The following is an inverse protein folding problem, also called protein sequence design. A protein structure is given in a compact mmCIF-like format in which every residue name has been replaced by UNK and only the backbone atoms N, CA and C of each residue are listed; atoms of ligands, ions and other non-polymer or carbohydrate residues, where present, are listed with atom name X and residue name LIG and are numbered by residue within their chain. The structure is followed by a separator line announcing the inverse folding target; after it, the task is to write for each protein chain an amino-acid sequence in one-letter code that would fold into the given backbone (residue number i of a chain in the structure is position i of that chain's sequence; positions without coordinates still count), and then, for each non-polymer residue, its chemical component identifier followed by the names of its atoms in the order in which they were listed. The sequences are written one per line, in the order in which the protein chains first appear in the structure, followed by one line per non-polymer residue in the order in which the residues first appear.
data_IF_228792163472
#
_entry.id   IF_228792163472
#
_cell.length_a   1.000
_cell.length_b   1.000
_cell.length_c   1.000
_cell.angle_alpha   90.00
_cell.angle_beta   90.00
_cell.angle_gamma   90.00
#
_symmetry.space_group_name_H-M   'P 1'
#
loop_
_entity.id
_entity.type
_entity.pdbx_description
1 polymer ?
#
# COMPACT_ATOMS: atom_id res chain seq x y z
N UNK A 1 7.38 10.77 -5.19
CA UNK A 1 8.75 10.26 -5.74
C UNK A 1 9.16 9.13 -5.76
N UNK A 2 10.16 8.71 -7.35
CA UNK A 2 10.02 7.45 -7.89
C UNK A 2 11.43 7.61 -8.13
N UNK A 3 11.99 5.98 -8.17
CA UNK A 3 13.13 5.68 -8.43
C UNK A 3 13.43 4.38 -8.49
N UNK A 4 13.94 4.00 -10.10
CA UNK A 4 14.23 2.84 -10.79
C UNK A 4 15.43 2.44 -11.23
N UNK A 5 15.85 1.08 -10.57
CA UNK A 5 17.01 0.53 -11.17
C UNK A 5 16.91 -0.94 -11.30
N UNK A 6 17.71 -1.42 -12.46
CA UNK A 6 17.72 -3.32 -12.85
C UNK A 6 17.39 -3.77 -11.69
N UNK A 7 18.29 -3.19 -10.36
CA UNK A 7 18.64 -3.90 -8.95
C UNK A 7 17.50 -3.70 -8.01
N UNK A 8 16.58 -2.90 -8.28
CA UNK A 8 15.69 -2.19 -7.35
C UNK A 8 14.94 -1.53 -7.45
N UNK A 9 13.32 -1.20 -7.07
CA UNK A 9 12.42 0.12 -7.27
C UNK A 9 12.10 0.34 -6.22
N UNK A 10 12.12 2.17 -6.19
CA UNK A 10 11.66 2.96 -5.35
C UNK A 10 10.51 3.22 -5.22
N UNK A 11 9.23 3.26 -4.30
CA UNK A 11 8.15 4.68 -4.81
C UNK A 11 8.01 4.96 -3.08
N UNK A 12 7.39 6.61 -3.09
CA UNK A 12 7.27 7.43 -2.26
C UNK A 12 6.26 7.91 -2.80
N UNK A 13 4.72 7.88 -2.42
CA UNK A 13 3.34 9.06 -2.83
C UNK A 13 3.02 9.13 -0.98
N UNK A 14 2.36 10.29 -1.31
CA UNK A 14 1.47 10.83 -0.38
C UNK A 14 -0.11 10.85 -0.91
N UNK A 15 -0.89 10.78 0.05
CA UNK A 15 -2.61 10.84 -0.64
C UNK A 15 -3.30 11.69 0.47
N UNK A 16 -3.89 13.04 0.21
CA UNK A 16 -4.68 13.45 1.18
C UNK A 16 -6.38 12.87 0.79
N UNK A 17 -7.09 13.13 2.20
CA UNK A 17 -8.45 12.38 1.61
C UNK A 17 -8.83 12.85 2.86
N UNK A 18 -10.38 13.22 2.22
CA UNK A 18 -11.53 14.17 3.10
C UNK A 18 -12.55 12.94 3.19
N UNK A 19 -12.84 12.31 4.54
CA UNK A 19 -13.94 11.46 4.77
C UNK A 19 -15.16 11.72 5.20
N UNK A 20 -16.28 11.91 4.65
CA UNK A 20 -17.72 12.44 5.02
C UNK A 20 -17.99 10.84 5.96
N UNK A 21 -18.40 11.09 7.22
CA UNK A 21 -18.55 9.97 7.67
C UNK A 21 -19.91 10.04 8.57
N UNK A 22 -20.76 9.31 8.40
CA UNK A 22 -22.26 9.17 8.92
C UNK A 22 -22.18 8.51 9.77
N UNK A 23 -23.00 9.40 11.02
CA UNK A 23 -23.09 8.09 12.81
C UNK A 23 -24.37 7.64 11.92
N UNK A 24 -24.37 6.76 11.59
CA UNK A 24 -26.70 6.16 11.83
C UNK A 24 -27.27 6.26 12.85
N UNK A 25 -26.36 6.36 14.14
CA UNK A 25 -27.47 6.28 15.50
C UNK A 25 -27.78 8.19 15.56
N UNK A 26 -26.91 8.72 15.18
CA UNK A 26 -27.25 9.90 15.68
C UNK A 26 -27.35 10.92 14.04
N UNK A 27 -27.58 11.00 12.74
CA UNK A 27 -27.67 10.95 11.83
C UNK A 27 -26.65 12.38 11.69
N UNK A 28 -25.75 12.26 12.37
CA UNK A 28 -24.47 13.54 12.64
C UNK A 28 -23.54 13.03 11.37
N UNK A 29 -23.27 14.28 10.35
CA UNK A 29 -22.31 14.11 9.58
C UNK A 29 -20.74 14.64 9.97
N UNK A 30 -19.85 14.06 10.14
CA UNK A 30 -18.82 14.14 10.41
C UNK A 30 -17.57 14.27 9.64
N UNK A 31 -16.69 15.21 9.34
CA UNK A 31 -15.60 15.67 8.02
C UNK A 31 -14.01 15.01 8.77
N UNK A 32 -13.93 13.90 8.45
CA UNK A 32 -12.14 13.67 8.64
C UNK A 32 -11.53 13.17 8.20
N UNK A 33 -9.98 14.58 8.42
CA UNK A 33 -9.18 14.37 7.32
C UNK A 33 -7.99 13.27 7.33
N UNK A 34 -7.25 12.68 6.65
CA UNK A 34 -6.36 12.00 6.55
C UNK A 34 -5.21 12.39 5.35
N UNK A 35 -4.30 12.05 5.63
CA UNK A 35 -3.02 11.78 5.35
C UNK A 35 -2.07 10.34 5.24
N UNK A 36 -2.22 9.88 3.76
CA UNK A 36 -1.37 8.52 3.72
C UNK A 36 0.09 9.17 3.20
N UNK A 37 1.16 8.27 3.82
CA UNK A 37 2.00 8.44 3.23
C UNK A 37 2.60 6.95 2.94
N UNK A 38 2.51 6.76 1.51
CA UNK A 38 3.31 4.89 1.48
C UNK A 38 4.71 5.25 0.95
N UNK A 39 5.95 4.53 1.24
CA UNK A 39 7.33 4.09 1.17
C UNK A 39 7.31 2.56 0.81
N UNK A 40 8.19 2.53 -0.47
CA UNK A 40 8.14 1.01 -0.92
C UNK A 40 8.73 0.63 -1.59
N UNK A 41 9.77 -0.65 -1.37
CA UNK A 41 10.63 -1.18 -2.18
C UNK A 41 10.76 -2.44 -2.56
N UNK A 42 10.86 -2.68 -3.97
CA UNK A 42 10.91 -4.07 -4.34
C UNK A 42 12.13 -4.52 -4.96
N UNK A 43 12.75 -5.50 -4.95
CA UNK A 43 13.94 -5.96 -5.16
C UNK A 43 13.60 -7.48 -5.96
N UNK A 44 14.18 -7.87 -7.54
CA UNK A 44 14.13 -8.57 -8.16
C UNK A 44 15.12 -10.40 -7.77
N UNK A 45 14.38 -11.09 -7.61
CA UNK A 45 14.91 -12.13 -7.44
C UNK A 45 15.47 -12.90 -8.24
N UNK A 46 16.20 -12.36 -9.29
CA UNK A 46 17.11 -12.54 -10.78
C UNK A 46 18.24 -11.85 -10.92
N UNK A 47 19.21 -12.14 -11.54
CA UNK A 47 20.47 -11.42 -11.83
C UNK A 47 19.91 -10.25 -12.77
N UNK A 48 20.55 -9.11 -12.86
CA UNK A 48 20.17 -7.78 -12.99
C UNK A 48 20.11 -7.83 -14.61
N UNK A 49 20.16 -8.74 -15.68
CA UNK A 49 19.89 -8.72 -17.18
C UNK A 49 18.42 -9.37 -17.00
N UNK A 50 18.22 -10.32 -16.27
CA UNK A 50 17.02 -10.98 -16.34
C UNK A 50 15.98 -10.17 -15.20
N UNK A 51 16.38 -9.05 -14.37
CA UNK A 51 15.61 -8.53 -13.29
C UNK A 51 14.07 -7.75 -14.62
N UNK A 52 13.16 -7.83 -14.06
CA UNK A 52 11.92 -7.52 -14.31
C UNK A 52 11.44 -7.79 -15.83
N UNK A 53 11.86 -9.03 -16.33
CA UNK A 53 11.60 -9.60 -17.39
C UNK A 53 10.47 -10.60 -17.10
N UNK A 54 9.54 -11.06 -17.99
CA UNK A 54 8.29 -11.77 -17.91
C UNK A 54 9.25 -13.36 -17.21
N UNK A 55 8.40 -13.88 -16.46
CA UNK A 55 8.87 -14.81 -15.40
C UNK A 55 9.84 -15.12 -14.25
N UNK A 56 10.19 -13.89 -13.50
CA UNK A 56 10.79 -13.20 -13.06
C UNK A 56 10.11 -13.33 -11.16
N UNK A 57 10.90 -13.27 -10.26
CA UNK A 57 10.14 -13.19 -8.95
C UNK A 57 10.74 -12.15 -8.67
N UNK A 58 9.74 -11.62 -7.80
CA UNK A 58 10.58 -9.97 -6.77
C UNK A 58 9.95 -9.85 -4.96
N UNK A 59 10.69 -9.62 -4.11
CA UNK A 59 10.48 -9.50 -3.25
C UNK A 59 9.68 -7.88 -3.08
N UNK A 60 8.66 -7.75 -2.14
CA UNK A 60 8.23 -6.42 -1.86
C UNK A 60 8.07 -5.82 -0.51
N UNK A 61 8.67 -4.64 0.27
CA UNK A 61 8.00 -4.16 1.36
C UNK A 61 7.88 -2.57 1.01
N UNK A 62 6.71 -2.76 2.37
CA UNK A 62 6.41 -0.75 2.17
C UNK A 62 5.88 -1.09 3.44
N UNK A 63 6.10 0.45 4.24
CA UNK A 63 5.34 0.95 5.09
C UNK A 63 4.19 2.11 4.84
N UNK A 64 2.71 2.16 5.19
CA UNK A 64 2.64 3.72 5.20
C UNK A 64 1.55 4.10 6.57
N UNK A 65 2.26 4.99 6.87
CA UNK A 65 1.87 5.68 7.93
C UNK A 65 0.22 6.31 7.61
N UNK A 66 -0.47 6.15 8.39
CA UNK A 66 -1.88 6.89 7.91
C UNK A 66 -2.13 8.10 9.48
N UNK A 67 -2.26 9.38 9.49
CA UNK A 67 -2.23 10.76 9.91
C UNK A 67 -4.22 10.80 9.67
N UNK A 68 -4.60 11.04 11.06
CA UNK A 68 -6.07 11.25 10.96
C UNK A 68 -6.49 12.54 11.79
N UNK A 69 -6.92 13.48 11.33
CA UNK A 69 -7.07 14.64 11.90
C UNK A 69 -8.37 14.12 13.59
N UNK A 70 -9.47 12.68 13.40
CA UNK A 70 -9.67 12.76 14.38
C UNK A 70 -8.82 12.35 15.94
N UNK A 71 -7.53 11.64 15.39
CA UNK A 71 -6.84 11.55 16.98
C UNK A 71 -5.34 12.31 16.86
N UNK A 72 -4.92 13.03 16.07
CA UNK A 72 -4.16 14.07 15.72
C UNK A 72 -3.23 12.67 16.12
N UNK A 73 -2.93 12.09 15.53
CA UNK A 73 -1.79 11.33 15.39
C UNK A 73 -1.41 10.42 14.14
N UNK A 74 -0.67 9.27 14.33
CA UNK A 74 -0.59 8.72 13.05
C UNK A 74 -1.15 7.08 13.48
N UNK A 75 -2.44 6.65 12.89
CA UNK A 75 -3.30 5.76 13.28
C UNK A 75 -3.93 5.45 12.16
N UNK A 76 -4.40 4.18 11.34
CA UNK A 76 -3.10 2.89 11.76
C UNK A 76 -1.56 3.39 11.08
N UNK A 77 -0.47 2.86 11.39
CA UNK A 77 0.61 2.21 10.79
C UNK A 77 0.28 1.11 10.15
N UNK A 78 0.74 0.95 8.81
CA UNK A 78 0.31 -0.28 8.19
C UNK A 78 2.18 -0.67 7.74
N UNK A 79 2.07 -2.26 7.56
CA UNK A 79 3.39 -2.56 7.32
C UNK A 79 3.03 -3.82 6.50
N UNK A 80 3.61 -4.13 5.06
CA UNK A 80 3.44 -4.64 4.24
C UNK A 80 4.66 -5.60 3.63
N UNK A 81 4.38 -6.94 3.59
CA UNK A 81 5.66 -7.70 3.02
C UNK A 81 4.83 -8.20 1.99
N UNK A 82 5.62 -8.94 0.91
CA UNK A 82 4.71 -9.43 0.10
C UNK A 82 6.17 -10.14 -1.34
N UNK A 83 5.43 -11.20 -2.13
CA UNK A 83 5.77 -11.33 -3.36
C UNK A 83 5.16 -11.44 -4.30
N UNK A 84 6.19 -10.64 -5.59
CA UNK A 84 5.61 -10.40 -6.61
C UNK A 84 5.95 -11.25 -7.56
N UNK A 85 5.57 -11.87 -9.03
CA UNK A 85 5.78 -12.04 -10.27
C UNK A 85 5.37 -11.29 -11.66
N UNK A 86 6.38 -11.35 -12.41
CA UNK A 86 5.90 -10.24 -13.92
C UNK A 86 5.53 -11.59 -14.68
N UNK A 87 4.37 -11.87 -14.94
CA UNK A 87 3.69 -12.79 -15.89
C UNK A 87 4.14 -12.59 -17.29
N UNK A 88 4.09 -11.46 -17.56
CA UNK A 88 4.42 -10.42 -18.92
C UNK A 88 4.81 -9.79 -18.88
N UNK A 89 4.97 -8.72 -19.90
CA UNK A 89 5.18 -7.42 -20.03
C UNK A 89 4.69 -6.59 -19.84
N UNK A 90 3.05 -6.92 -19.53
CA UNK A 90 2.21 -6.13 -19.22
C UNK A 90 1.25 -6.50 -17.40
N UNK A 91 1.69 -7.93 -17.09
CA UNK A 91 1.21 -8.04 -15.94
C UNK A 91 1.89 -8.45 -15.28
N UNK A 92 1.75 -8.05 -14.01
CA UNK A 92 2.55 -8.12 -12.39
C UNK A 92 1.44 -9.01 -11.65
N UNK A 93 1.68 -9.64 -10.97
CA UNK A 93 0.54 -10.73 -9.86
C UNK A 93 1.73 -10.29 -8.30
N UNK A 94 0.93 -9.94 -7.60
CA UNK A 94 1.56 -9.99 -5.98
C UNK A 94 0.44 -10.31 -5.25
N UNK A 95 1.77 -10.88 -4.08
CA UNK A 95 0.74 -12.00 -3.13
C UNK A 95 1.52 -11.24 -1.76
N UNK A 96 0.54 -10.26 -1.19
CA UNK A 96 1.18 -9.43 0.00
C UNK A 96 0.23 -9.94 1.51
N UNK A 97 1.46 -9.56 2.19
CA UNK A 97 0.58 -9.57 3.42
C UNK A 97 0.95 -8.17 4.57
N UNK A 98 -0.16 -8.12 5.38
CA UNK A 98 -0.84 -6.82 5.89
C UNK A 98 -0.46 -6.62 7.02
N UNK A 99 0.76 -6.74 7.83
CA UNK A 99 0.21 -6.14 9.34
C UNK A 99 -0.26 -4.66 9.51
N UNK A 100 -1.23 -4.24 10.38
CA UNK A 100 -1.89 -3.39 10.76
C UNK A 100 -1.81 -2.85 12.15
N UNK A 101 -1.23 -1.98 12.78
CA UNK A 101 -0.90 -1.40 13.99
C UNK A 101 -1.68 -0.30 14.26
N UNK A 102 -2.04 -0.01 15.67
CA UNK A 102 -3.24 1.23 16.11
C UNK A 102 -2.74 1.48 17.21
N UNK A 103 -3.65 2.70 17.50
CA UNK A 103 -3.24 3.41 18.75
C UNK A 103 -4.85 3.46 19.58
N UNK A 104 -5.28 2.05 20.36
CA UNK A 104 -6.24 2.05 21.17
C UNK A 104 -6.38 2.90 22.45
N UNK A 105 -7.63 3.51 22.25
CA UNK A 105 -7.42 4.68 23.22
C UNK A 105 -6.23 5.81 23.71
N UNK A 106 -5.15 6.07 22.94
CA UNK A 106 -4.20 6.86 22.89
C UNK A 106 -3.09 5.96 23.62
N UNK A 107 -3.50 5.07 24.07
CA UNK A 107 -2.16 4.10 24.31
C UNK A 107 -0.84 3.88 23.53
N UNK A 108 0.18 2.55 23.84
CA UNK A 108 0.96 2.35 22.84
C UNK A 108 0.54 1.99 21.45
N UNK A 109 1.59 1.77 20.18
CA UNK A 109 0.94 1.05 19.49
C UNK A 109 0.35 -0.14 19.47
N UNK A 110 -0.30 -0.93 19.00
CA UNK A 110 -0.60 -2.31 18.91
C UNK A 110 -0.88 -3.01 18.03
N UNK A 111 -0.50 -4.16 17.69
CA UNK A 111 -0.89 -5.39 16.86
C UNK A 111 -2.50 -5.31 16.45
N UNK A 112 -3.29 -5.02 15.34
CA UNK A 112 -4.51 -5.40 15.55
C UNK A 112 -5.56 -5.91 14.57
N UNK A 113 -4.51 -6.06 13.62
CA UNK A 113 -5.43 -6.99 12.17
C UNK A 113 -4.43 -7.18 11.26
N UNK A 114 -4.10 -8.14 10.81
CA UNK A 114 -3.80 -8.84 9.53
C UNK A 114 -4.42 -9.54 8.13
N UNK A 115 -4.04 -8.67 7.16
CA UNK A 115 -4.94 -8.56 5.62
C UNK A 115 -3.94 -9.67 4.54
N UNK A 116 -4.82 -10.62 3.90
CA UNK A 116 -3.87 -11.03 2.92
C UNK A 116 -4.43 -9.81 1.58
N UNK A 117 -3.77 -10.18 0.49
CA UNK A 117 -4.13 -9.29 -0.24
C UNK A 117 -3.83 -9.98 -1.83
N UNK A 118 -4.28 -9.97 -2.68
CA UNK A 118 -3.74 -10.49 -4.45
C UNK A 118 -3.65 -9.30 -5.28
N UNK A 119 -2.90 -8.61 -5.82
CA UNK A 119 -2.69 -8.01 -6.51
C UNK A 119 -2.60 -8.53 -8.02
N UNK A 120 -3.41 -7.13 -8.88
CA UNK A 120 -2.92 -7.62 -10.46
C UNK A 120 -2.92 -6.39 -11.09
N UNK A 121 -1.46 -5.92 -11.25
CA UNK A 121 -0.93 -4.85 -12.10
C UNK A 121 -0.83 -4.65 -13.44
N UNK A 122 -1.44 -4.31 -13.78
CA UNK A 122 -1.41 -3.47 -15.10
C UNK A 122 -0.30 -3.04 -15.75
N UNK A 123 0.68 -3.26 -16.61
CA UNK A 123 1.47 -1.76 -17.64
C UNK A 123 1.09 -1.65 -19.00
N UNK A 124 0.60 -0.65 -18.62
CA UNK A 124 -0.12 0.44 -20.04
C UNK A 124 1.13 0.97 -20.69
N UNK A 125 1.06 1.83 -21.88
CA UNK A 125 1.95 2.35 -23.05
C UNK A 125 2.52 3.45 -21.71
N UNK A 126 1.76 4.61 -20.83
CA UNK A 126 1.63 5.61 -20.11
C UNK A 126 2.07 5.26 -18.90
N UNK A 127 2.45 4.08 -18.48
CA UNK A 127 2.82 3.79 -17.15
C UNK A 127 2.21 2.41 -15.99
N UNK A 128 2.11 2.39 -15.08
CA UNK A 128 2.03 1.00 -14.56
C UNK A 128 0.22 2.08 -13.32
N UNK A 129 -0.66 1.42 -13.85
CA UNK A 129 -1.75 1.55 -13.53
C UNK A 129 -2.02 0.26 -12.37
N UNK A 130 -2.53 0.72 -11.69
CA UNK A 130 -3.32 -0.57 -10.49
C UNK A 130 -4.59 -0.33 -10.20
N UNK A 131 -5.25 -1.48 -11.02
CA UNK A 131 -7.08 -1.49 -11.32
C UNK A 131 -7.65 -1.67 -9.88
N UNK A 132 -7.11 -2.76 -8.89
CA UNK A 132 -7.75 -2.76 -7.70
C UNK A 132 -6.93 -1.81 -6.22
N UNK A 133 -6.49 -1.23 -6.56
CA UNK A 133 -6.20 -0.02 -5.65
C UNK A 133 -7.39 0.74 -5.34
N UNK A 134 -8.59 0.38 -5.69
CA UNK A 134 -9.50 0.73 -5.11
C UNK A 134 -9.60 -0.29 -3.72
N UNK A 135 -9.16 0.77 -2.52
CA UNK A 135 -10.13 0.40 -1.06
C UNK A 135 -11.03 0.27 -1.21
N UNK A 136 -11.36 -1.04 -1.74
CA UNK A 136 -12.73 -1.60 -0.77
C UNK A 136 -12.55 -1.95 0.87
N UNK A 137 -12.25 -1.02 1.54
CA UNK A 137 -11.79 -0.50 3.13
C UNK A 137 -14.02 0.27 3.42
N UNK A 138 -14.92 -1.18 2.90
CA UNK A 138 -16.14 -0.31 4.37
C UNK A 138 -16.03 -0.69 5.46
#
# INVERSE_FOLDING_TARGET
MWANSKKWRYYNWTRYELRLTDTLDTGQWSTVSRVRNQTRIEIPLASVERAWTPKTWYVLADVEPIWTSKTDNIDPLRLRAGLGRVVSNRLLVEFQYYAQFTHPGGESLRYTSNIWRLNFKIITQEGIWSFLDGDMDD
#
